data_IF_911966879298
#
_entry.id   IF_911966879298
#
_cell.length_a   1.000
_cell.length_b   1.000
_cell.length_c   1.000
_cell.angle_alpha   90.00
_cell.angle_beta   90.00
_cell.angle_gamma   90.00
#
_symmetry.space_group_name_H-M   'P 1'
#
loop_
_entity.id
_entity.type
_entity.pdbx_description
1 polymer ?
#
# COMPACT_ATOMS: atom_id res chain seq x y z
N UNK A 1 53.40 1.22 -19.78
CA UNK A 1 52.53 0.94 -18.88
C UNK A 1 52.07 2.38 -19.07
N UNK A 2 50.75 2.24 -19.37
CA UNK A 2 49.16 3.52 -19.44
C UNK A 2 48.27 2.74 -19.46
N UNK A 3 47.91 2.47 -17.79
CA UNK A 3 46.81 2.99 -17.16
C UNK A 3 45.30 2.80 -18.00
N UNK A 4 44.86 1.65 -17.10
CA UNK A 4 43.05 1.37 -16.76
C UNK A 4 42.64 2.52 -16.70
N UNK A 5 41.52 2.57 -17.58
CA UNK A 5 40.58 3.49 -17.55
C UNK A 5 39.12 3.20 -18.74
N UNK A 6 38.05 2.21 -18.52
CA UNK A 6 37.20 2.71 -18.13
C UNK A 6 36.21 1.38 -17.80
N UNK A 7 35.63 1.73 -16.61
CA UNK A 7 34.67 0.97 -15.59
C UNK A 7 34.40 1.30 -14.92
N UNK A 8 32.53 1.41 -14.62
CA UNK A 8 32.08 2.39 -13.71
C UNK A 8 31.33 3.48 -14.52
N UNK A 9 30.36 2.73 -15.18
CA UNK A 9 29.20 3.48 -16.11
C UNK A 9 28.01 2.80 -15.56
N UNK A 10 27.75 2.16 -14.18
CA UNK A 10 26.45 1.55 -14.42
C UNK A 10 26.53 1.23 -12.59
N UNK A 11 25.98 2.07 -12.47
CA UNK A 11 25.23 1.74 -10.29
C UNK A 11 24.43 2.81 -10.51
N UNK A 12 22.79 2.48 -9.77
CA UNK A 12 22.28 2.96 -8.71
C UNK A 12 21.01 3.98 -9.67
N UNK A 13 20.45 3.44 -10.52
CA UNK A 13 18.89 3.78 -10.81
C UNK A 13 18.06 3.09 -9.85
N UNK A 14 18.48 2.92 -8.41
CA UNK A 14 17.44 2.52 -8.02
C UNK A 14 16.45 3.90 -7.16
N UNK A 15 15.11 3.84 -7.90
CA UNK A 15 13.98 4.42 -7.62
C UNK A 15 13.71 4.35 -6.19
N UNK A 16 13.65 5.85 -5.11
CA UNK A 16 13.56 5.30 -3.83
C UNK A 16 12.01 5.78 -3.82
N UNK A 17 11.45 4.84 -3.75
CA UNK A 17 10.13 4.63 -3.39
C UNK A 17 10.19 3.94 -1.93
N UNK A 18 9.63 4.08 -0.67
CA UNK A 18 9.31 3.78 0.21
C UNK A 18 8.31 3.68 0.77
N UNK A 19 8.30 2.43 0.79
CA UNK A 19 6.68 1.57 1.09
C UNK A 19 7.10 0.60 2.69
N UNK A 20 6.97 1.89 3.82
CA UNK A 20 7.53 0.35 4.95
C UNK A 20 5.60 0.05 5.75
N UNK A 21 5.97 -0.95 6.46
CA UNK A 21 4.76 -1.71 7.66
C UNK A 21 5.24 -1.85 8.78
N UNK A 22 4.12 -1.91 9.39
CA UNK A 22 4.38 -1.88 11.16
C UNK A 22 3.48 -2.76 11.38
N UNK A 23 3.85 -3.72 11.65
CA UNK A 23 2.91 -4.67 12.51
C UNK A 23 3.08 -4.26 13.95
N UNK A 24 1.41 -4.29 13.94
CA UNK A 24 1.21 -3.69 15.80
C UNK A 24 0.74 -5.19 16.51
N UNK A 25 0.20 -6.29 15.74
CA UNK A 25 -0.51 -7.71 16.17
C UNK A 25 -0.23 -8.21 14.94
N UNK A 26 0.20 -9.05 15.20
CA UNK A 26 1.06 -10.47 14.40
C UNK A 26 -0.96 -11.41 14.23
N UNK A 27 -0.84 -11.51 12.83
CA UNK A 27 -2.56 -12.49 12.54
C UNK A 27 -2.26 -13.91 13.15
N UNK A 28 -2.95 -13.93 14.49
CA UNK A 28 -2.64 -15.05 15.46
C UNK A 28 -3.53 -16.50 14.70
N UNK A 29 -4.09 -16.58 13.93
CA UNK A 29 -4.70 -17.61 13.39
C UNK A 29 -4.07 -17.88 11.81
N UNK A 30 -4.40 -19.56 11.19
CA UNK A 30 -3.96 -19.33 10.24
C UNK A 30 -5.57 -18.88 8.96
N UNK A 31 -5.47 -18.22 8.42
CA UNK A 31 -6.39 -17.83 7.44
C UNK A 31 -6.51 -18.32 6.20
N UNK A 32 -7.17 -18.99 6.15
CA UNK A 32 -7.72 -20.38 4.81
C UNK A 32 -8.79 -19.52 4.26
N UNK A 33 -9.71 -19.23 4.95
CA UNK A 33 -10.64 -17.98 3.92
C UNK A 33 -10.14 -16.91 3.02
N UNK A 34 -10.96 -16.45 1.83
CA UNK A 34 -10.63 -15.09 1.54
C UNK A 34 -10.95 -14.33 2.19
N UNK A 35 -10.32 -12.83 1.99
CA UNK A 35 -10.37 -11.61 2.85
C UNK A 35 -11.94 -10.73 2.20
N UNK A 36 -12.62 -10.20 2.90
CA UNK A 36 -13.48 -9.24 2.23
C UNK A 36 -12.79 -7.54 3.15
N UNK A 37 -12.70 -7.02 2.42
CA UNK A 37 -12.20 -5.77 3.15
C UNK A 37 -13.32 -4.96 2.91
N UNK A 38 -13.49 -3.44 4.16
CA UNK A 38 -13.96 -2.13 3.85
C UNK A 38 -12.90 -1.00 4.12
N UNK A 39 -13.04 0.11 3.35
CA UNK A 39 -11.99 1.19 3.17
C UNK A 39 -12.72 2.59 3.77
N UNK A 40 -12.12 2.50 4.56
CA UNK A 40 -12.50 4.10 5.95
C UNK A 40 -11.81 5.00 5.66
N UNK A 41 -12.31 6.02 4.96
CA UNK A 41 -11.85 7.29 4.68
C UNK A 41 -11.85 8.43 5.77
N UNK A 42 -11.25 8.66 6.39
CA UNK A 42 -11.28 9.64 7.81
C UNK A 42 -9.94 10.56 7.67
N UNK A 43 -9.89 10.92 6.45
CA UNK A 43 -8.59 11.90 6.26
C UNK A 43 -8.92 12.30 4.63
N UNK A 44 -10.34 12.21 4.82
CA UNK A 44 -10.61 13.12 3.48
C UNK A 44 -10.06 12.93 2.00
N UNK A 45 -9.31 11.31 1.58
CA UNK A 45 -8.70 10.89 0.88
C UNK A 45 -9.22 11.12 -0.81
N UNK A 46 -8.95 11.67 -1.78
CA UNK A 46 -9.69 11.73 -2.94
C UNK A 46 -10.12 10.63 -3.51
N UNK A 47 -11.44 11.09 -4.13
CA UNK A 47 -12.40 9.62 -4.47
C UNK A 47 -11.63 8.97 -5.55
N UNK A 48 -10.89 9.55 -6.29
CA UNK A 48 -10.01 8.91 -7.54
C UNK A 48 -8.75 8.06 -7.06
N UNK A 49 -8.31 8.36 -5.59
CA UNK A 49 -7.38 8.00 -4.85
C UNK A 49 -7.74 6.45 -4.62
N UNK A 50 -9.42 6.78 -3.53
CA UNK A 50 -9.62 5.89 -3.14
C UNK A 50 -9.88 4.47 -3.81
N UNK A 51 -10.66 4.97 -5.35
CA UNK A 51 -10.82 4.00 -6.33
C UNK A 51 -9.46 3.77 -6.98
N UNK A 52 -8.67 4.24 -6.92
CA UNK A 52 -7.30 3.22 -7.65
C UNK A 52 -6.85 2.27 -6.37
N UNK A 53 -6.92 3.01 -5.34
CA UNK A 53 -6.44 1.78 -3.86
C UNK A 53 -7.23 0.73 -3.72
N UNK A 54 -8.77 0.51 -4.49
CA UNK A 54 -9.80 -0.57 -4.28
C UNK A 54 -9.57 -1.24 -5.74
N UNK A 55 -9.06 -0.84 -6.73
CA UNK A 55 -9.08 -1.79 -7.92
C UNK A 55 -7.66 -2.22 -7.48
N UNK A 56 -6.40 -1.74 -7.19
CA UNK A 56 -5.30 -1.98 -6.52
C UNK A 56 -5.12 -3.27 -6.10
N UNK A 57 -6.00 -2.70 -5.08
CA UNK A 57 -6.39 -4.23 -3.54
C UNK A 57 -6.91 -5.32 -4.41
N UNK A 58 -8.42 -5.02 -4.96
CA UNK A 58 -9.23 -6.51 -5.90
C UNK A 58 -8.24 -6.86 -6.65
N UNK A 59 -7.29 -6.08 -7.63
CA UNK A 59 -6.63 -6.89 -8.68
C UNK A 59 -5.46 -8.32 -7.64
N UNK A 60 -5.02 -7.55 -6.64
CA UNK A 60 -3.90 -8.40 -5.73
C UNK A 60 -4.48 -9.26 -5.39
N UNK A 61 -5.71 -9.43 -4.40
CA UNK A 61 -6.23 -9.72 -3.77
C UNK A 61 -7.13 -10.99 -4.60
N UNK A 62 -7.43 -11.01 -5.66
CA UNK A 62 -7.72 -11.30 -6.79
C UNK A 62 -6.57 -12.50 -7.10
N UNK A 63 -5.57 -12.01 -7.46
CA UNK A 63 -4.18 -12.58 -7.74
C UNK A 63 -3.60 -13.69 -7.15
N UNK A 64 -4.10 -12.86 -5.96
CA UNK A 64 -3.51 -14.36 -4.56
C UNK A 64 -4.77 -15.48 -4.31
N UNK A 65 -5.45 -15.49 -5.12
CA UNK A 65 -6.76 -16.25 -4.59
C UNK A 65 -7.41 -15.81 -3.39
N UNK A 66 -7.16 -14.30 -2.92
CA UNK A 66 -7.42 -14.65 -1.40
C UNK A 66 -8.82 -13.13 -1.16
N UNK A 67 -9.47 -12.93 -2.65
CA UNK A 67 -10.79 -12.30 -2.68
C UNK A 67 -11.54 -13.19 -2.41
N UNK A 68 -12.75 -12.56 -1.40
CA UNK A 68 -14.13 -13.29 -1.42
C UNK A 68 -14.90 -12.77 -2.47
N UNK A 69 -15.63 -14.21 -3.38
CA UNK A 69 -15.96 -14.16 -4.83
C UNK A 69 -17.25 -13.48 -4.94
N UNK A 70 -18.10 -13.93 -3.42
CA UNK A 70 -19.42 -13.35 -3.42
C UNK A 70 -19.51 -12.35 -1.79
N UNK A 71 -20.59 -11.49 -1.76
CA UNK A 71 -21.33 -10.72 -0.72
C UNK A 71 -21.14 -12.14 0.55
N UNK A 72 -21.87 -13.63 0.87
CA UNK A 72 -22.52 -14.49 1.23
C UNK A 72 -21.34 -15.14 1.14
N UNK A 73 -19.81 -15.37 0.62
CA UNK A 73 -18.93 -16.22 0.68
C UNK A 73 -18.23 -16.01 2.50
N UNK A 74 -17.84 -17.33 3.45
CA UNK A 74 -17.29 -16.85 3.97
C UNK A 74 -15.88 -16.53 3.99
N UNK A 75 -15.93 -15.44 4.78
CA UNK A 75 -14.47 -14.35 4.34
C UNK A 75 -14.22 -14.15 5.86
N UNK A 76 -12.68 -13.45 5.96
CA UNK A 76 -12.34 -12.48 7.06
C UNK A 76 -12.31 -10.93 6.81
N UNK A 77 -12.82 -10.78 7.46
CA UNK A 77 -13.39 -9.16 7.51
C UNK A 77 -12.30 -8.61 7.81
N UNK A 78 -11.51 -7.71 7.29
CA UNK A 78 -10.41 -6.43 6.88
C UNK A 78 -11.45 -5.35 6.78
N UNK A 79 -10.34 -4.47 8.21
CA UNK A 79 -11.02 -2.85 7.82
C UNK A 79 -9.56 -2.40 7.22
N UNK A 80 -9.36 -1.42 6.59
CA UNK A 80 -8.49 -0.74 6.25
C UNK A 80 -9.25 0.61 6.48
N UNK A 81 -8.14 1.48 7.38
CA UNK A 81 -8.43 2.67 7.80
C UNK A 81 -7.88 3.91 7.04
N UNK A 82 -8.13 4.38 5.82
CA UNK A 82 -6.86 5.72 5.43
C UNK A 82 -6.64 6.64 6.73
N UNK A 83 -5.17 6.58 7.22
CA UNK A 83 -4.75 7.31 8.55
C UNK A 83 -4.06 9.08 7.73
N UNK A 84 -3.63 8.91 6.64
CA UNK A 84 -3.43 9.86 5.96
C UNK A 84 -3.33 9.50 4.62
N UNK A 85 -3.66 10.64 3.78
CA UNK A 85 -3.45 10.81 2.60
C UNK A 85 -2.90 12.12 2.03
N UNK A 86 -1.86 12.28 1.35
CA UNK A 86 -1.29 13.51 0.97
C UNK A 86 -0.91 13.57 -0.79
N UNK A 87 -1.35 13.79 -1.56
CA UNK A 87 -1.04 13.39 -3.50
C UNK A 87 -0.79 14.71 -3.54
N UNK A 88 0.25 14.94 -4.25
CA UNK A 88 0.30 16.65 -4.95
C UNK A 88 -0.49 16.43 -6.51
N UNK A 89 -1.16 17.52 -6.38
CA UNK A 89 -1.67 17.47 -8.14
C UNK A 89 -0.67 18.06 -8.83
N UNK A 90 -1.21 17.81 -9.97
CA UNK A 90 -0.05 18.08 -10.89
C UNK A 90 0.90 19.19 -11.13
N UNK A 91 -0.01 20.29 -10.80
CA UNK A 91 0.59 22.01 -11.12
C UNK A 91 1.48 22.64 -9.51
N UNK A 92 1.29 21.44 -8.84
CA UNK A 92 1.91 21.67 -7.71
C UNK A 92 3.68 21.37 -7.89
N UNK A 93 3.63 19.83 -8.13
CA UNK A 93 4.77 19.21 -8.98
C UNK A 93 6.03 19.79 -8.99
N UNK A 94 5.24 20.76 -10.62
CA UNK A 94 6.36 21.40 -11.46
C UNK A 94 7.14 23.22 -10.41
N UNK A 95 6.24 23.81 -9.88
CA UNK A 95 6.09 24.83 -9.02
C UNK A 95 7.29 24.87 -8.18
N UNK A 96 7.14 23.86 -6.92
CA UNK A 96 7.90 23.82 -5.73
C UNK A 96 9.08 23.39 -5.77
N UNK A 97 9.85 22.40 -7.17
CA UNK A 97 10.74 21.23 -7.29
C UNK A 97 10.83 20.17 -5.84
N UNK A 98 12.20 19.68 -5.80
CA UNK A 98 12.20 18.47 -4.54
C UNK A 98 12.07 18.55 -3.40
N UNK A 99 11.59 20.12 -2.72
CA UNK A 99 11.51 20.54 -1.35
C UNK A 99 10.15 20.56 -0.82
N UNK A 100 9.12 20.47 -1.76
CA UNK A 100 7.40 20.67 -1.74
C UNK A 100 6.69 19.99 -0.51
N UNK A 101 7.55 18.47 0.29
CA UNK A 101 6.44 17.46 1.43
C UNK A 101 6.23 16.54 0.20
N UNK A 102 6.47 15.18 0.66
CA UNK A 102 6.46 14.03 0.42
C UNK A 102 4.73 13.51 -0.15
N UNK A 103 4.48 13.03 -1.20
CA UNK A 103 3.85 12.05 -1.42
C UNK A 103 3.59 10.87 -0.58
N UNK A 104 2.23 10.46 0.52
CA UNK A 104 2.02 10.03 1.68
C UNK A 104 0.81 9.22 1.46
N UNK A 105 0.89 8.12 1.07
CA UNK A 105 -0.65 7.41 2.18
C UNK A 105 -0.25 6.36 3.39
N UNK A 106 -0.66 6.75 4.16
CA UNK A 106 -0.73 5.89 5.21
C UNK A 106 -2.44 5.07 5.86
N UNK A 107 -2.00 3.56 6.20
CA UNK A 107 -3.39 2.71 6.21
C UNK A 107 -2.80 2.40 7.64
N UNK A 108 -4.36 1.86 8.33
CA UNK A 108 -3.93 1.21 9.54
C UNK A 108 -5.19 -0.23 9.12
N UNK A 109 -4.72 -1.24 9.23
CA UNK A 109 -5.65 -2.46 8.75
C UNK A 109 -5.77 -3.17 9.82
N UNK A 110 -6.93 -3.64 9.90
CA UNK A 110 -7.36 -4.23 11.21
C UNK A 110 -7.97 -5.65 10.70
N UNK A 111 -7.82 -6.94 11.36
CA UNK A 111 -8.30 -8.49 10.72
C UNK A 111 -9.27 -8.72 12.09
N UNK A 112 -10.28 -8.83 11.40
CA UNK A 112 -11.09 -9.73 12.36
C UNK A 112 -11.42 -11.16 12.43
N UNK A 113 -11.54 -11.80 13.27
CA UNK A 113 -12.53 -13.22 12.86
C UNK A 113 -14.11 -13.51 13.11
N UNK A 114 -14.65 -14.25 12.31
CA UNK A 114 -16.30 -14.44 12.07
C UNK A 114 -17.23 -13.97 13.66
N UNK A 115 -16.52 -13.94 14.52
CA UNK A 115 -17.28 -13.33 15.92
C UNK A 115 -17.28 -11.62 16.14
N UNK A 116 -16.21 -11.22 15.72
CA UNK A 116 -15.96 -9.58 15.54
C UNK A 116 -14.46 -9.01 16.48
N UNK A 117 -13.71 -10.18 16.93
CA UNK A 117 -12.70 -9.93 17.68
C UNK A 117 -12.12 -9.53 16.84
N UNK A 118 -10.63 -8.96 17.04
CA UNK A 118 -9.25 -8.44 16.27
C UNK A 118 -8.73 -9.65 16.79
N UNK A 119 -8.39 -10.02 15.22
CA UNK A 119 -6.68 -11.35 15.50
C UNK A 119 -5.76 -10.79 14.74
N UNK A 120 -5.92 -9.48 14.17
CA UNK A 120 -4.28 -8.82 13.72
C UNK A 120 -4.65 -7.75 13.33
N UNK A 121 -3.87 -7.05 13.42
CA UNK A 121 -3.37 -4.86 13.50
C UNK A 121 -1.87 -5.07 12.37
N UNK A 122 -1.89 -3.82 11.52
CA UNK A 122 -0.83 -3.21 11.45
C UNK A 122 -1.35 -2.06 10.17
N UNK A 123 0.39 -1.21 10.08
CA UNK A 123 -0.24 -0.17 9.55
C UNK A 123 0.42 -0.40 8.50
N UNK A 124 0.59 0.46 7.13
CA UNK A 124 1.37 0.72 5.85
C UNK A 124 1.35 2.10 5.73
N UNK A 125 2.40 2.72 5.51
CA UNK A 125 3.01 3.88 4.99
C UNK A 125 3.99 3.49 3.86
N UNK A 126 3.62 4.45 2.62
CA UNK A 126 4.09 4.50 1.39
C UNK A 126 3.92 6.06 0.92
N UNK A 127 5.33 6.67 0.92
CA UNK A 127 5.97 7.46 0.88
C UNK A 127 6.59 7.80 -0.49
N UNK A 128 6.31 8.87 -1.63
CA UNK A 128 7.44 9.32 -2.41
C UNK A 128 7.62 10.13 -2.29
N UNK A 129 9.45 10.36 -1.79
CA UNK A 129 10.36 11.68 -1.64
C UNK A 129 10.74 12.03 -3.02
N UNK A 130 10.89 11.00 -4.42
CA UNK A 130 11.37 11.51 -5.65
C UNK A 130 10.14 12.04 -6.24
N UNK A 131 10.36 13.27 -6.99
CA UNK A 131 8.93 13.33 -7.89
C UNK A 131 8.99 12.63 -9.61
N UNK A 132 9.86 11.27 -9.35
CA UNK A 132 9.64 10.13 -10.29
C UNK A 132 8.95 9.19 -9.49
N UNK A 133 7.63 9.08 -10.10
CA UNK A 133 6.53 8.05 -9.57
C UNK A 133 5.31 8.55 -9.96
N UNK A 134 4.69 7.63 -10.56
CA UNK A 134 3.06 8.24 -10.38
C UNK A 134 2.64 8.21 -8.64
N UNK A 135 1.18 8.90 -8.85
CA UNK A 135 0.26 8.52 -7.62
C UNK A 135 -0.54 7.34 -8.02
N UNK A 136 -0.48 6.35 -8.99
CA UNK A 136 -0.78 5.38 -8.97
C UNK A 136 0.28 3.89 -8.88
N UNK A 137 1.31 4.21 -9.23
CA UNK A 137 2.72 3.49 -9.07
C UNK A 137 3.18 3.19 -7.48
N UNK A 138 2.50 4.46 -6.39
CA UNK A 138 2.71 4.50 -4.94
C UNK A 138 0.77 3.82 -5.09
N UNK A 139 -0.03 4.15 -5.00
CA UNK A 139 -1.36 3.47 -4.42
C UNK A 139 -0.93 1.61 -4.64
N UNK A 140 -0.64 1.47 -5.95
CA UNK A 140 -0.32 0.21 -6.11
C UNK A 140 0.76 -0.76 -5.06
N UNK A 141 1.98 0.06 -5.10
CA UNK A 141 3.28 -0.75 -3.80
C UNK A 141 2.29 -0.82 -2.68
N UNK A 142 1.37 0.68 -1.95
CA UNK A 142 0.92 0.43 -1.23
C UNK A 142 -0.10 -0.78 -0.78
N UNK A 143 -0.93 -1.17 -1.94
CA UNK A 143 -1.81 -2.50 -1.80
C UNK A 143 -0.73 -3.27 -2.04
N UNK A 144 0.07 -3.88 -2.71
CA UNK A 144 0.65 -5.24 -2.62
C UNK A 144 1.59 -4.96 -1.36
N UNK A 145 1.54 -3.98 -0.57
CA UNK A 145 2.34 -4.49 0.81
C UNK A 145 0.96 -5.11 1.88
N UNK A 146 0.00 -4.37 1.88
CA UNK A 146 -1.21 -4.91 2.23
C UNK A 146 -1.52 -6.43 2.29
N UNK A 147 -1.48 -6.69 0.96
CA UNK A 147 -1.97 -8.07 0.55
C UNK A 147 -0.56 -9.29 1.03
N UNK A 148 0.39 -8.26 0.85
CA UNK A 148 1.61 -9.30 1.19
C UNK A 148 2.09 -9.64 2.95
N UNK A 149 1.02 -8.49 3.59
CA UNK A 149 1.29 -8.97 5.07
C UNK A 149 -0.35 -9.81 5.04
N UNK A 150 -1.07 -9.60 4.69
CA UNK A 150 -2.93 -10.46 5.12
C UNK A 150 -1.92 -11.86 4.47
N UNK A 151 -1.39 -11.99 3.48
CA UNK A 151 -1.35 -13.35 2.98
C UNK A 151 0.08 -14.01 3.99
N UNK A 152 0.92 -13.33 4.56
CA UNK A 152 2.10 -13.71 4.97
C UNK A 152 1.79 -14.32 6.81
N UNK A 153 0.28 -14.70 7.06
CA UNK A 153 -0.05 -15.48 7.87
C UNK A 153 -0.17 -16.64 8.12
#
# INVERSE_FOLDING_TARGET
MLRNAILLGSLALLSACATNSVTHQAITAPVDLPFRYTILNTEEASVEGLAMLREALDERLQAAGKLAATPESPAVPVEITITNYYMRHGGARFMVGIMAGRDSLRSRIRVFDGEGKQIGAFEVESTNATAWGTTGGMIDKHAEEIVAKLTQS
#
